data_IF_050877752381
#
_entry.id   IF_050877752381
#
_cell.length_a   1.000
_cell.length_b   1.000
_cell.length_c   1.000
_cell.angle_alpha   90.00
_cell.angle_beta   90.00
_cell.angle_gamma   90.00
#
_symmetry.space_group_name_H-M   'P 1'
#
loop_
_entity.id
_entity.type
_entity.pdbx_description
1 polymer ?
#
# COMPACT_ATOMS: atom_id res chain seq x y z
N UNK A 1 -4.55 12.07 4.03
CA UNK A 1 -4.16 10.75 2.75
C UNK A 1 -5.23 11.55 1.35
N UNK A 2 -4.27 12.04 0.95
CA UNK A 2 -5.68 12.84 -0.08
C UNK A 2 -4.77 12.31 -1.85
N UNK A 3 -3.82 11.97 -1.83
CA UNK A 3 -3.19 12.16 -2.85
C UNK A 3 -2.15 10.81 -3.32
N UNK A 4 -1.95 9.88 -4.13
CA UNK A 4 -1.55 8.77 -5.03
C UNK A 4 -2.23 7.60 -3.63
N UNK A 5 -3.60 7.79 -3.96
CA UNK A 5 -4.95 6.45 -3.58
C UNK A 5 -5.17 5.70 -4.43
N UNK A 6 -6.26 4.73 -4.29
CA UNK A 6 -6.28 3.98 -5.37
C UNK A 6 -6.97 4.38 -6.85
N UNK A 7 -7.74 5.38 -6.54
CA UNK A 7 -8.50 6.07 -7.93
C UNK A 7 -6.89 6.94 -8.83
N UNK A 8 -5.87 7.65 -7.85
CA UNK A 8 -5.07 8.33 -8.79
C UNK A 8 -4.11 7.49 -9.24
N UNK A 9 -3.89 6.30 -8.53
CA UNK A 9 -3.00 5.15 -8.89
C UNK A 9 -3.16 4.39 -9.89
N UNK A 10 -4.64 4.43 -9.50
CA UNK A 10 -5.07 3.86 -11.43
C UNK A 10 -5.24 4.71 -12.84
N UNK A 11 -5.67 5.77 -12.27
CA UNK A 11 -5.00 6.67 -13.35
C UNK A 11 -3.86 7.25 -13.78
N UNK A 12 -3.19 7.02 -12.96
CA UNK A 12 -1.49 6.98 -13.82
C UNK A 12 -1.04 5.77 -14.22
N UNK A 13 -1.68 4.25 -13.72
CA UNK A 13 -1.32 3.17 -14.77
C UNK A 13 -2.12 3.57 -16.22
N UNK A 14 -3.17 4.35 -16.32
CA UNK A 14 -3.44 4.49 -17.76
C UNK A 14 -2.51 5.38 -18.76
N UNK A 15 -1.63 6.25 -17.81
CA UNK A 15 -0.56 7.11 -18.34
C UNK A 15 0.83 6.09 -19.13
N UNK A 16 0.68 5.23 -17.74
CA UNK A 16 2.25 4.61 -18.05
C UNK A 16 1.79 3.31 -17.27
N UNK A 17 2.18 2.14 -17.94
CA UNK A 17 2.09 0.94 -18.03
C UNK A 17 3.49 0.00 -16.83
N UNK A 18 4.27 0.86 -17.33
CA UNK A 18 5.72 0.53 -16.68
C UNK A 18 6.09 1.05 -15.45
N UNK A 19 5.80 2.38 -14.87
CA UNK A 19 6.25 2.78 -13.68
C UNK A 19 5.79 2.74 -12.51
N UNK A 20 6.59 2.22 -11.50
CA UNK A 20 6.80 1.37 -10.08
C UNK A 20 5.71 2.93 -9.56
N UNK A 21 4.56 2.47 -8.50
CA UNK A 21 3.46 2.94 -7.91
C UNK A 21 3.89 2.46 -6.94
N UNK A 22 3.97 3.76 -6.13
CA UNK A 22 4.06 4.04 -4.00
C UNK A 22 2.43 4.08 -3.53
N UNK A 23 1.94 3.36 -2.58
CA UNK A 23 0.93 3.96 -2.19
C UNK A 23 0.53 5.17 -1.17
N UNK A 24 0.10 5.59 -0.38
CA UNK A 24 0.32 6.38 0.79
C UNK A 24 0.76 5.95 1.36
N UNK A 25 1.82 6.61 2.51
CA UNK A 25 2.14 6.25 3.75
C UNK A 25 1.13 5.64 4.98
N UNK A 26 1.02 4.06 5.06
CA UNK A 26 0.38 3.67 5.96
C UNK A 26 1.12 3.59 7.17
N UNK A 27 0.60 3.67 8.34
CA UNK A 27 1.19 3.47 9.60
C UNK A 27 1.01 2.16 10.44
N UNK A 28 2.27 1.95 10.91
CA UNK A 28 1.85 -0.16 11.30
C UNK A 28 0.65 0.08 12.59
N UNK A 29 0.56 0.93 13.11
CA UNK A 29 -0.38 0.93 14.31
C UNK A 29 -1.99 1.10 13.22
N UNK A 30 -2.22 1.55 11.96
CA UNK A 30 -3.43 1.53 10.93
C UNK A 30 -3.76 -0.11 10.81
N UNK A 31 -2.50 -0.77 10.03
CA UNK A 31 -2.16 -2.04 9.49
C UNK A 31 -2.64 -2.90 10.92
N UNK A 32 -2.03 -3.05 11.97
CA UNK A 32 -2.17 -4.09 12.94
C UNK A 32 -4.04 -3.53 13.63
N UNK A 33 -4.30 -2.11 13.91
CA UNK A 33 -5.47 -2.00 14.63
C UNK A 33 -6.92 -1.92 13.92
N UNK A 34 -6.31 -1.91 12.86
CA UNK A 34 -7.38 -1.02 11.34
C UNK A 34 -8.08 -2.13 10.53
N UNK A 35 -9.54 -1.66 9.93
CA UNK A 35 -9.16 -2.52 8.58
C UNK A 35 -8.51 -2.29 7.50
N UNK A 36 -8.07 -3.44 7.04
CA UNK A 36 -6.81 -4.33 6.54
C UNK A 36 -7.25 -3.97 4.81
N UNK A 37 -8.89 -4.37 4.72
CA UNK A 37 -9.00 -4.05 3.74
C UNK A 37 -9.25 -2.82 3.17
N UNK A 38 -10.00 -1.98 4.06
CA UNK A 38 -10.03 -0.78 3.47
C UNK A 38 -8.41 -0.26 3.41
N UNK A 39 -7.26 -0.64 4.30
CA UNK A 39 -5.97 -0.30 4.11
C UNK A 39 -5.21 -0.49 3.02
N UNK A 40 -5.42 -1.93 2.59
CA UNK A 40 -4.04 -2.24 1.31
C UNK A 40 -5.13 -2.80 0.69
N UNK A 41 -6.31 -3.03 0.09
CA UNK A 41 -6.85 -3.41 -0.88
C UNK A 41 -6.39 -2.36 -2.27
N UNK A 42 -5.86 -2.85 -3.04
CA UNK A 42 -5.85 -2.06 -4.30
C UNK A 42 -6.39 -3.27 -5.20
N UNK A 43 -5.88 -2.46 -6.85
CA UNK A 43 -7.01 -3.12 -8.13
C UNK A 43 -5.84 -3.52 -8.97
N UNK A 44 -5.99 -5.27 -9.44
CA UNK A 44 -4.87 -5.67 -9.91
C UNK A 44 -3.67 -5.11 -10.92
N UNK A 45 -4.85 -4.33 -11.61
CA UNK A 45 -4.47 -3.25 -12.96
C UNK A 45 -3.02 -2.57 -12.07
N UNK A 46 -2.78 -2.67 -10.69
CA UNK A 46 -2.17 -1.11 -10.36
C UNK A 46 -0.67 -1.26 -10.34
N UNK A 47 -0.20 -2.80 -10.17
CA UNK A 47 1.41 -3.71 -10.93
C UNK A 47 1.93 -3.22 -11.79
N UNK A 48 3.45 -2.59 -11.57
CA UNK A 48 4.00 -2.85 -10.24
C UNK A 48 4.07 -1.96 -8.96
N UNK A 49 3.03 -2.01 -8.38
CA UNK A 49 2.69 -1.21 -7.32
C UNK A 49 3.68 -1.86 -5.36
N UNK A 50 3.99 -0.95 -4.57
CA UNK A 50 4.90 -0.63 -3.39
C UNK A 50 4.03 -0.03 -2.39
N UNK A 51 3.96 -1.34 -0.53
CA UNK A 51 3.38 -0.22 -0.12
C UNK A 51 4.27 0.15 0.71
N UNK A 52 3.93 1.70 0.73
CA UNK A 52 5.00 2.67 1.86
C UNK A 52 4.64 1.97 3.25
N UNK A 53 4.81 1.81 4.03
CA UNK A 53 5.17 1.65 5.38
C UNK A 53 5.40 2.48 6.12
N UNK A 54 4.87 3.41 7.38
CA UNK A 54 5.48 4.42 8.71
C UNK A 54 5.88 3.89 10.37
N UNK A 55 6.85 3.76 10.45
CA UNK A 55 6.55 3.48 12.09
C UNK A 55 7.79 3.70 12.81
N UNK A 56 8.01 3.43 13.91
CA UNK A 56 9.28 3.22 14.37
C UNK A 56 9.52 1.65 14.73
N UNK A 57 8.69 0.91 15.27
CA UNK A 57 9.25 -0.16 16.12
C UNK A 57 9.29 -1.32 15.29
N UNK A 58 10.78 -1.77 14.90
CA UNK A 58 10.91 -2.96 14.00
C UNK A 58 9.86 -4.12 14.12
N UNK A 59 9.56 -4.60 14.96
CA UNK A 59 8.48 -5.76 15.42
C UNK A 59 6.90 -5.32 14.88
N UNK A 60 6.94 -4.13 14.99
CA UNK A 60 5.21 -3.93 13.99
C UNK A 60 6.10 -3.66 12.91
N UNK A 61 6.68 -3.26 12.12
CA UNK A 61 7.13 -2.96 10.75
C UNK A 61 7.10 -4.78 10.16
N UNK A 62 7.97 -4.90 10.56
CA UNK A 62 8.17 -6.72 9.97
C UNK A 62 6.58 -7.59 10.42
N UNK A 63 6.00 -7.12 10.91
CA UNK A 63 4.25 -7.51 11.23
C UNK A 63 3.68 -7.09 9.90
N UNK A 64 4.14 -5.94 9.68
CA UNK A 64 3.21 -5.12 9.03
C UNK A 64 3.76 -5.74 7.51
N UNK A 65 4.96 -6.04 7.08
CA UNK A 65 5.56 -6.26 5.95
C UNK A 65 4.99 -7.80 5.72
N UNK A 66 4.57 -8.80 6.71
CA UNK A 66 4.04 -9.83 6.40
C UNK A 66 2.86 -10.38 6.02
N UNK A 67 1.77 -9.26 6.82
CA UNK A 67 0.31 -8.56 6.05
C UNK A 67 0.46 -8.35 4.66
N UNK A 68 1.29 -7.47 4.58
CA UNK A 68 1.12 -6.77 3.16
C UNK A 68 1.67 -8.02 2.34
N UNK A 69 2.48 -8.66 2.21
CA UNK A 69 3.01 -9.76 1.12
C UNK A 69 2.01 -10.94 0.94
N UNK A 70 1.25 -10.93 1.93
CA UNK A 70 -0.21 -11.99 2.13
C UNK A 70 -1.31 -11.58 0.95
N UNK A 71 -1.44 -10.01 0.80
CA UNK A 71 -1.99 -9.27 -0.15
C UNK A 71 -1.49 -8.87 -1.63
N UNK A 72 -0.16 -9.30 -1.64
CA UNK A 72 0.57 -9.52 -2.61
C UNK A 72 0.92 -8.55 -3.63
N UNK A 73 1.51 -7.72 -2.09
CA UNK A 73 2.35 -6.49 -2.72
C UNK A 73 4.14 -6.54 -2.48
#
# INVERSE_FOLDING_TARGET
MDWTDKHCRYFFRLLSSFTQLYTEMITSKAILRGDKNRLLDYNSREHPLVLQLGGSDPKEMAQCSQIAKQWGY
#
